data_IF_887501485502
#
_entry.id   IF_887501485502
#
_cell.length_a   1.000
_cell.length_b   1.000
_cell.length_c   1.000
_cell.angle_alpha   90.00
_cell.angle_beta   90.00
_cell.angle_gamma   90.00
#
_symmetry.space_group_name_H-M   'P 1'
#
loop_
_entity.id
_entity.type
_entity.pdbx_description
1 polymer ?
#
# COMPACT_ATOMS: atom_id res chain seq x y z
N UNK A 1 1.27 -18.56 -8.69
CA UNK A 1 1.55 -18.47 -7.74
C UNK A 1 2.62 -19.17 -7.36
N UNK A 2 3.03 -18.59 -5.81
CA UNK A 2 4.41 -18.86 -5.39
C UNK A 2 5.61 -17.57 -5.11
N UNK A 3 5.33 -16.83 -5.54
CA UNK A 3 6.28 -15.09 -6.15
C UNK A 3 5.82 -14.61 -4.72
N UNK A 4 6.77 -14.12 -4.32
CA UNK A 4 6.64 -12.46 -3.13
C UNK A 4 6.58 -11.56 -3.84
N UNK A 5 5.62 -10.71 -3.58
CA UNK A 5 5.36 -9.55 -4.23
C UNK A 5 5.30 -8.83 -3.21
N UNK A 6 6.32 -7.49 -3.03
CA UNK A 6 6.26 -6.56 -2.01
C UNK A 6 5.85 -5.24 -2.66
N UNK A 7 4.63 -4.79 -2.16
CA UNK A 7 4.33 -3.97 -2.43
C UNK A 7 4.63 -2.23 -1.59
N UNK A 8 5.38 -1.79 -1.97
CA UNK A 8 5.41 -0.49 -1.49
C UNK A 8 5.03 0.85 -1.49
N UNK A 9 4.13 1.64 -0.50
CA UNK A 9 3.95 2.79 -0.53
C UNK A 9 4.40 4.19 -0.55
N UNK A 10 5.08 5.15 -1.52
CA UNK A 10 6.02 5.62 -1.47
C UNK A 10 5.20 7.41 -1.72
N UNK A 11 5.79 8.18 -0.77
CA UNK A 11 5.43 10.07 -1.25
C UNK A 11 6.42 10.18 -2.15
N UNK A 12 5.76 11.43 -3.18
CA UNK A 12 6.93 12.25 -3.02
C UNK A 12 7.72 13.13 -2.59
N UNK A 13 9.32 12.25 -3.22
CA UNK A 13 10.55 12.74 -2.77
C UNK A 13 10.75 11.91 -1.70
N UNK A 14 10.08 10.43 -1.30
CA UNK A 14 10.76 9.61 -0.05
C UNK A 14 10.36 10.08 1.18
N UNK A 15 9.82 11.38 1.12
CA UNK A 15 9.31 11.91 2.45
C UNK A 15 7.95 10.96 3.68
N UNK A 16 8.74 10.90 4.96
CA UNK A 16 8.14 9.95 5.60
C UNK A 16 6.57 10.23 5.67
N UNK A 17 5.94 9.22 5.28
CA UNK A 17 4.43 8.97 5.73
C UNK A 17 3.83 8.17 6.75
N UNK A 18 3.11 8.74 7.30
CA UNK A 18 2.48 8.21 9.07
C UNK A 18 1.71 7.27 8.30
N UNK A 19 1.15 6.30 9.25
CA UNK A 19 -0.18 5.22 9.23
C UNK A 19 -0.61 5.04 8.16
N UNK A 20 0.64 4.52 7.62
CA UNK A 20 -0.15 4.00 6.01
C UNK A 20 -0.98 3.09 6.16
N UNK A 21 -1.91 3.16 5.60
CA UNK A 21 -2.67 2.16 4.59
C UNK A 21 -2.66 1.08 3.71
N UNK A 22 -2.94 0.06 3.50
CA UNK A 22 -3.17 -0.84 1.71
C UNK A 22 -4.81 -1.29 2.08
N UNK A 23 -5.11 -1.04 0.47
CA UNK A 23 -6.47 -1.19 -0.11
C UNK A 23 -6.37 -2.45 -0.61
N UNK A 24 -7.17 -3.32 -1.05
CA UNK A 24 -7.26 -4.47 -2.17
C UNK A 24 -8.69 -4.26 -2.34
N UNK A 25 -8.88 -3.92 -3.98
CA UNK A 25 -10.60 -4.44 -4.36
C UNK A 25 -11.26 -3.21 -3.50
N UNK A 26 -11.27 -2.08 -2.54
CA UNK A 26 -11.69 -1.43 -1.29
C UNK A 26 -11.86 -2.08 -0.06
N UNK A 27 -11.45 -3.23 0.14
CA UNK A 27 -11.30 -3.92 1.33
C UNK A 27 -9.77 -3.03 1.84
N UNK A 28 -9.50 -2.69 3.14
CA UNK A 28 -8.38 -2.26 4.18
C UNK A 28 -7.92 -3.62 4.77
N UNK A 29 -6.87 -3.82 4.13
CA UNK A 29 -5.36 -4.59 4.74
C UNK A 29 -4.65 -4.53 5.82
N UNK A 30 -4.94 -2.80 6.42
CA UNK A 30 -4.62 -2.88 7.22
C UNK A 30 -3.14 -1.96 6.72
N UNK A 31 -2.56 -1.51 7.88
CA UNK A 31 -0.89 -0.72 7.49
C UNK A 31 -0.02 -1.33 8.17
N UNK A 32 1.30 -1.62 7.41
CA UNK A 32 2.50 -2.23 7.98
C UNK A 32 2.65 -1.57 9.21
N UNK A 33 3.15 -2.58 10.64
CA UNK A 33 3.35 -1.71 12.03
C UNK A 33 4.96 -0.99 11.98
N UNK A 34 5.27 -1.47 10.94
CA UNK A 34 7.02 -0.67 10.25
C UNK A 34 7.08 -0.32 9.06
N UNK A 35 7.34 0.79 8.69
CA UNK A 35 7.63 1.14 7.02
C UNK A 35 6.56 1.32 6.07
N UNK A 36 6.95 1.43 5.19
CA UNK A 36 5.00 1.56 4.19
C UNK A 36 5.40 0.20 2.74
N UNK A 37 5.41 -0.69 3.69
CA UNK A 37 6.02 -2.04 2.29
C UNK A 37 4.96 -3.09 3.54
N UNK A 38 4.25 -3.73 2.33
CA UNK A 38 3.11 -4.94 2.20
C UNK A 38 3.85 -6.07 1.73
N UNK A 39 4.21 -7.24 2.06
CA UNK A 39 4.64 -8.24 1.50
C UNK A 39 3.38 -8.95 1.65
N UNK A 40 3.15 -9.58 -0.12
CA UNK A 40 2.26 -10.59 -0.53
C UNK A 40 3.36 -11.87 -0.35
N UNK A 41 2.84 -13.15 0.46
CA UNK A 41 4.14 -13.60 0.70
C UNK A 41 2.91 -15.20 1.50
N UNK A 42 2.73 -16.40 0.71
CA UNK A 42 2.98 -16.40 -0.79
C UNK A 42 2.07 -15.73 -1.73
N UNK A 43 2.14 -15.29 -2.77
CA UNK A 43 1.85 -14.93 -4.09
C UNK A 43 0.46 -15.55 -4.50
N UNK A 44 -0.96 -16.12 -4.01
CA UNK A 44 -1.93 -16.67 -4.41
C UNK A 44 -3.04 -15.88 -5.63
N UNK A 45 -3.76 -16.63 -6.38
CA UNK A 45 -4.86 -16.29 -7.28
C UNK A 45 -5.59 -15.21 -6.42
N UNK A 46 -5.67 -15.39 -5.15
CA UNK A 46 -6.69 -13.98 -4.29
C UNK A 46 -6.10 -12.86 -4.14
N UNK A 47 -4.80 -13.03 -4.93
CA UNK A 47 -4.28 -11.29 -4.64
C UNK A 47 -4.39 -10.35 -5.42
N UNK A 48 -4.89 -11.25 -7.05
CA UNK A 48 -5.43 -10.71 -7.96
C UNK A 48 -6.29 -9.82 -7.88
N UNK A 49 -6.05 -8.43 -8.25
CA UNK A 49 -7.06 -7.15 -7.58
C UNK A 49 -6.62 -5.97 -7.98
N UNK A 50 -7.22 -4.95 -7.87
CA UNK A 50 -6.56 -3.62 -7.86
C UNK A 50 -6.16 -3.02 -6.17
N UNK A 51 -5.03 -2.56 -6.08
CA UNK A 51 -4.64 -2.12 -5.00
C UNK A 51 -4.24 -0.61 -4.98
N UNK A 52 -4.51 0.16 -3.60
CA UNK A 52 -4.26 1.74 -3.47
C UNK A 52 -3.63 1.29 -2.10
N UNK A 53 -2.83 2.39 -2.01
CA UNK A 53 -2.00 2.95 -0.50
C UNK A 53 -2.55 3.91 -0.05
N UNK A 54 -2.51 4.17 0.86
CA UNK A 54 -3.40 5.71 1.68
C UNK A 54 -2.17 5.87 2.55
N UNK A 55 -2.11 7.24 3.12
CA UNK A 55 -1.54 7.97 4.15
C UNK A 55 -1.45 9.28 4.81
N UNK A 56 -1.33 9.36 6.32
CA UNK A 56 -1.05 10.76 6.69
C UNK A 56 0.58 11.41 6.37
N UNK A 57 0.20 12.22 5.55
CA UNK A 57 0.90 13.81 4.98
C UNK A 57 1.49 14.69 5.75
N UNK A 58 2.52 15.20 5.84
CA UNK A 58 2.69 16.60 6.67
C UNK A 58 3.17 17.09 5.63
N UNK A 59 2.08 18.46 4.95
CA UNK A 59 2.38 19.71 4.16
C UNK A 59 1.53 20.24 4.64
N UNK A 60 2.18 21.63 5.72
CA UNK A 60 0.81 22.53 6.15
C UNK A 60 -0.10 22.37 6.58
N UNK A 61 0.19 20.85 7.69
CA UNK A 61 -1.13 20.17 8.20
C UNK A 61 -1.03 18.53 7.87
N UNK A 62 -2.01 17.94 8.29
CA UNK A 62 -1.75 16.17 8.09
C UNK A 62 -2.87 16.07 7.64
N UNK A 63 -2.65 16.03 6.30
CA UNK A 63 -3.74 15.09 4.71
C UNK A 63 -3.39 14.14 4.81
N UNK A 64 -4.72 13.45 4.77
CA UNK A 64 -4.86 11.91 4.01
C UNK A 64 -4.64 12.03 2.43
N UNK A 65 -3.64 11.09 2.13
CA UNK A 65 -3.61 11.30 1.18
C UNK A 65 -3.58 9.30 0.55
N UNK A 66 -4.17 9.65 -0.71
CA UNK A 66 -4.09 7.94 -1.35
C UNK A 66 -3.65 7.69 -2.68
N UNK A 67 -3.07 7.22 -3.05
CA UNK A 67 -1.88 7.10 -4.41
C UNK A 67 -3.30 6.34 -5.37
N UNK A 68 -2.65 6.15 -6.73
CA UNK A 68 -2.68 6.16 -7.50
C UNK A 68 -3.15 4.12 -7.22
N UNK A 69 -4.27 3.83 -8.19
CA UNK A 69 -4.52 2.19 -7.93
C UNK A 69 -3.82 1.25 -8.94
N UNK A 70 -3.33 0.58 -8.82
CA UNK A 70 -2.30 -0.41 -9.19
C UNK A 70 -3.03 -1.94 -9.41
N UNK A 71 -2.79 -2.28 -10.20
CA UNK A 71 -3.71 -3.73 -10.57
C UNK A 71 -2.67 -5.21 -10.62
N UNK A 72 -2.62 -5.66 -9.61
CA UNK A 72 -1.53 -6.59 -9.62
C UNK A 72 -2.53 -8.05 -10.27
N UNK A 73 -1.59 -8.52 -11.09
CA UNK A 73 -2.82 -10.08 -11.88
C UNK A 73 -1.25 -10.76 -11.56
N UNK A 74 -1.85 -12.26 -10.88
CA UNK A 74 -1.21 -13.28 -10.55
C UNK A 74 -1.43 -14.40 -11.67
#
# INVERSE_FOLDING_TARGET
EGDTVTLRCRRWRDKSVTGVRFYHDGKDLGGPLRGAELSLSPLQLHHGGRYTCGGWVEYWGSRWEVTKEVTVTV
#
